data_IF_196172122182
#
_entry.id   IF_196172122182
#
_cell.length_a   1.000
_cell.length_b   1.000
_cell.length_c   1.000
_cell.angle_alpha   90.00
_cell.angle_beta   90.00
_cell.angle_gamma   90.00
#
_symmetry.space_group_name_H-M   'P 1'
#
loop_
_entity.id
_entity.type
_entity.pdbx_description
1 polymer ?
#
# COMPACT_ATOMS: atom_id res chain seq x y z
N UNK A 1 -61.25 -61.06 -10.03
CA UNK A 1 -61.81 -60.84 -10.87
C UNK A 1 -61.18 -59.92 -11.76
N UNK A 2 -60.50 -60.35 -12.87
CA UNK A 2 -61.89 -59.82 -14.24
C UNK A 2 -62.25 -58.44 -14.52
N UNK A 3 -61.29 -57.86 -15.67
CA UNK A 3 -61.32 -58.09 -17.12
C UNK A 3 -60.70 -56.69 -17.59
N UNK A 4 -59.65 -56.86 -18.70
CA UNK A 4 -59.68 -55.92 -19.65
C UNK A 4 -60.69 -54.46 -20.02
N UNK A 5 -59.61 -53.93 -21.00
CA UNK A 5 -60.16 -53.06 -22.17
C UNK A 5 -58.75 -52.75 -22.95
N UNK A 6 -58.68 -52.53 -23.92
CA UNK A 6 -57.73 -52.24 -25.27
C UNK A 6 -58.06 -50.79 -25.82
N UNK A 7 -56.63 -50.01 -25.42
CA UNK A 7 -56.38 -49.34 -26.99
C UNK A 7 -55.08 -48.50 -27.64
N UNK A 8 -54.63 -48.88 -28.40
CA UNK A 8 -53.35 -47.76 -29.11
C UNK A 8 -53.98 -47.11 -30.17
N UNK A 9 -53.16 -45.82 -30.58
CA UNK A 9 -51.52 -46.76 -30.73
C UNK A 9 -51.04 -45.03 -31.02
N UNK A 10 -49.61 -44.84 -31.33
CA UNK A 10 -48.69 -44.50 -32.31
C UNK A 10 -49.01 -42.29 -31.80
N UNK A 11 -47.71 -41.72 -31.26
CA UNK A 11 -47.10 -41.08 -32.03
C UNK A 11 -45.71 -40.33 -31.88
N UNK A 12 -44.85 -40.03 -32.90
CA UNK A 12 -43.44 -40.14 -32.81
C UNK A 12 -43.10 -38.84 -32.03
N UNK A 13 -41.91 -38.95 -31.67
CA UNK A 13 -40.90 -38.02 -30.93
C UNK A 13 -41.09 -37.01 -32.02
N UNK A 14 -41.10 -35.74 -31.68
CA UNK A 14 -40.54 -34.49 -32.39
C UNK A 14 -39.43 -33.64 -31.62
N UNK A 15 -38.24 -33.85 -31.98
CA UNK A 15 -36.91 -33.26 -31.61
C UNK A 15 -37.36 -31.60 -30.96
N UNK A 16 -37.30 -31.10 -30.27
CA UNK A 16 -37.24 -29.34 -30.44
C UNK A 16 -36.07 -29.03 -30.78
N UNK A 17 -35.49 -29.11 -31.58
CA UNK A 17 -33.94 -27.88 -31.88
C UNK A 17 -33.97 -26.53 -31.01
N UNK A 18 -33.72 -26.00 -29.62
CA UNK A 18 -33.46 -25.05 -29.35
C UNK A 18 -32.20 -24.76 -29.59
N UNK A 19 -32.05 -23.63 -30.45
CA UNK A 19 -30.85 -22.61 -30.53
C UNK A 19 -30.36 -22.02 -29.71
N UNK A 20 -29.62 -22.29 -29.08
CA UNK A 20 -28.55 -21.66 -28.27
C UNK A 20 -27.62 -20.70 -28.55
N UNK A 21 -27.93 -19.64 -29.07
CA UNK A 21 -27.27 -18.53 -29.31
C UNK A 21 -26.16 -18.11 -27.88
N UNK A 22 -24.94 -18.38 -27.88
CA UNK A 22 -23.77 -18.26 -27.36
C UNK A 22 -23.49 -16.86 -27.49
N UNK A 23 -23.76 -15.96 -26.42
CA UNK A 23 -22.73 -14.70 -26.83
C UNK A 23 -21.25 -14.70 -26.22
N UNK A 24 -20.50 -14.87 -26.98
CA UNK A 24 -18.79 -14.85 -26.64
C UNK A 24 -18.81 -13.65 -26.15
N UNK A 25 -18.75 -13.34 -25.16
CA UNK A 25 -17.73 -12.36 -24.20
C UNK A 25 -16.71 -12.64 -24.24
N UNK A 26 -15.65 -12.06 -25.13
CA UNK A 26 -14.19 -11.85 -25.21
C UNK A 26 -13.81 -11.50 -23.37
N UNK A 27 -13.50 -12.49 -22.73
CA UNK A 27 -12.54 -12.39 -21.09
C UNK A 27 -11.21 -12.55 -21.85
N UNK A 28 -10.44 -11.32 -21.71
CA UNK A 28 -9.18 -11.54 -21.65
C UNK A 28 -9.19 -12.05 -20.69
N UNK A 29 -9.01 -13.11 -20.36
CA UNK A 29 -8.15 -14.34 -18.52
C UNK A 29 -7.91 -15.09 -19.56
N UNK A 30 -6.84 -15.45 -20.37
CA UNK A 30 -6.06 -16.86 -20.45
C UNK A 30 -5.04 -16.13 -21.42
N UNK A 31 -3.96 -16.05 -20.29
CA UNK A 31 -2.48 -16.35 -20.38
C UNK A 31 -1.69 -15.53 -18.83
N UNK A 32 -1.89 -15.78 -18.10
CA UNK A 32 -0.86 -15.75 -17.06
C UNK A 32 -0.42 -16.62 -16.30
N UNK A 33 0.47 -17.75 -16.33
CA UNK A 33 1.01 -18.82 -15.83
C UNK A 33 1.62 -18.03 -14.41
N UNK A 34 1.45 -18.72 -13.68
CA UNK A 34 1.74 -17.90 -11.91
C UNK A 34 2.86 -18.86 -11.76
N UNK A 35 3.91 -18.40 -12.44
CA UNK A 35 5.48 -18.93 -11.79
C UNK A 35 6.41 -17.74 -12.91
N UNK A 36 7.37 -17.21 -11.76
CA UNK A 36 8.15 -15.41 -12.31
C UNK A 36 7.37 -14.55 -12.38
N UNK A 37 7.73 -13.83 -11.34
CA UNK A 37 7.10 -12.40 -11.33
C UNK A 37 7.96 -11.57 -12.34
N UNK A 38 7.42 -11.11 -13.65
CA UNK A 38 8.58 -10.80 -14.10
C UNK A 38 8.33 -9.13 -13.70
N UNK A 39 9.68 -8.44 -13.97
CA UNK A 39 9.92 -7.04 -13.77
C UNK A 39 9.83 -6.19 -14.48
N UNK A 40 8.59 -6.33 -15.33
CA UNK A 40 8.38 -5.07 -16.24
C UNK A 40 6.29 -4.80 -16.05
N UNK A 41 7.21 -3.73 -15.03
CA UNK A 41 5.82 -2.61 -14.80
C UNK A 41 5.35 -2.22 -15.43
N UNK A 42 3.97 -1.84 -16.31
CA UNK A 42 3.13 -1.63 -17.18
C UNK A 42 3.09 -0.25 -16.03
N UNK A 43 3.63 1.04 -15.92
CA UNK A 43 3.75 1.96 -15.32
C UNK A 43 2.89 2.76 -16.58
N UNK A 44 1.78 3.43 -16.48
CA UNK A 44 1.01 3.87 -17.16
C UNK A 44 1.92 4.99 -17.77
N UNK A 45 2.29 5.03 -19.21
CA UNK A 45 3.82 5.39 -19.88
C UNK A 45 4.10 6.56 -18.78
N UNK A 46 5.38 6.42 -18.67
CA UNK A 46 6.45 7.50 -18.36
C UNK A 46 6.64 8.57 -19.89
N UNK A 47 5.73 9.42 -20.14
CA UNK A 47 6.13 10.17 -21.22
C UNK A 47 6.94 11.21 -20.28
N UNK A 48 8.45 11.53 -21.03
CA UNK A 48 9.65 11.94 -20.37
C UNK A 48 8.76 13.55 -19.72
N UNK A 49 8.98 13.86 -18.46
CA UNK A 49 8.94 14.73 -17.97
C UNK A 49 9.95 16.35 -18.51
N UNK A 50 9.21 16.36 -19.79
CA UNK A 50 9.70 18.03 -20.00
C UNK A 50 9.58 19.03 -19.13
N UNK A 51 11.20 19.44 -18.97
CA UNK A 51 10.55 21.33 -18.54
C UNK A 51 9.64 21.91 -17.68
N UNK A 52 9.18 22.40 -16.89
CA UNK A 52 8.06 23.48 -16.49
C UNK A 52 7.22 24.24 -17.34
N UNK A 53 6.51 23.18 -18.18
CA UNK A 53 5.84 24.22 -19.58
C UNK A 53 4.87 25.37 -19.04
N UNK A 54 5.15 25.99 -19.65
CA UNK A 54 3.85 27.16 -20.48
C UNK A 54 2.57 26.35 -20.62
N UNK A 55 1.94 27.22 -20.04
CA UNK A 55 0.32 26.50 -19.78
C UNK A 55 -0.47 26.05 -20.91
N UNK A 56 0.03 26.74 -22.47
CA UNK A 56 0.11 26.35 -23.55
C UNK A 56 -0.27 25.67 -24.38
N UNK A 57 0.84 24.07 -23.26
CA UNK A 57 0.52 23.00 -23.53
C UNK A 57 -0.63 22.14 -22.65
N UNK A 58 -1.62 22.40 -22.12
CA UNK A 58 -2.63 22.17 -21.58
C UNK A 58 -4.08 22.26 -22.62
N UNK A 59 -4.59 21.22 -22.70
CA UNK A 59 -6.24 21.21 -23.33
C UNK A 59 -7.21 21.98 -22.37
N UNK A 60 -6.49 22.09 -20.91
CA UNK A 60 -8.19 22.84 -20.13
C UNK A 60 -7.13 23.68 -19.21
N UNK A 61 -6.90 24.78 -18.94
CA UNK A 61 -6.63 25.40 -18.11
C UNK A 61 -7.42 25.49 -16.44
N UNK A 62 -7.73 25.04 -15.57
CA UNK A 62 -8.27 25.52 -14.10
C UNK A 62 -8.49 26.90 -14.19
N UNK A 63 -9.61 27.76 -14.39
CA UNK A 63 -9.84 29.33 -13.88
C UNK A 63 -9.95 29.08 -12.67
N UNK A 64 -9.46 30.77 -12.22
CA UNK A 64 -9.68 30.81 -11.01
C UNK A 64 -10.97 30.72 -10.71
N UNK A 65 -11.51 30.82 -8.91
CA UNK A 65 -12.59 30.51 -8.33
C UNK A 65 -13.09 28.79 -8.77
N UNK A 66 -12.43 28.11 -9.99
CA UNK A 66 -13.35 27.02 -10.25
C UNK A 66 -13.04 26.16 -9.04
N UNK A 67 -14.64 25.71 -8.90
CA UNK A 67 -14.53 24.27 -7.29
C UNK A 67 -14.60 22.68 -8.59
N UNK A 68 -15.48 23.08 -9.42
CA UNK A 68 -15.84 21.52 -9.94
C UNK A 68 -15.23 21.68 -11.53
N UNK A 69 -14.65 20.46 -11.52
CA UNK A 69 -13.77 20.14 -13.45
C UNK A 69 -14.57 19.01 -13.47
N UNK A 70 -15.64 19.26 -14.52
CA UNK A 70 -16.16 17.86 -14.76
C UNK A 70 -15.74 17.82 -16.71
N UNK A 71 -14.91 16.71 -16.22
CA UNK A 71 -14.51 16.03 -17.57
C UNK A 71 -15.80 16.05 -18.94
N UNK A 72 -16.45 15.07 -18.63
CA UNK A 72 -17.88 14.73 -19.50
C UNK A 72 -18.31 16.59 -20.09
N UNK A 73 -18.91 17.36 -18.91
CA UNK A 73 -19.39 18.57 -19.36
C UNK A 73 -18.11 19.72 -20.18
N UNK A 74 -17.20 19.22 -20.37
CA UNK A 74 -15.65 20.29 -20.49
C UNK A 74 -15.69 19.76 -21.79
N UNK A 75 -16.19 18.29 -22.13
CA UNK A 75 -15.52 17.51 -23.03
C UNK A 75 -13.89 16.74 -22.94
N UNK A 76 -13.52 16.58 -22.44
CA UNK A 76 -12.42 15.97 -22.60
C UNK A 76 -12.31 14.69 -22.58
N UNK A 77 -11.37 14.68 -23.59
CA UNK A 77 -11.09 13.15 -24.36
C UNK A 77 -9.75 12.93 -23.71
N UNK A 78 -9.98 11.17 -23.81
CA UNK A 78 -8.57 10.25 -23.44
C UNK A 78 -6.87 11.27 -24.14
N UNK A 79 -6.06 11.16 -23.27
CA UNK A 79 -5.13 12.04 -23.65
C UNK A 79 -5.13 13.68 -23.01
N UNK A 80 -6.18 14.18 -22.67
CA UNK A 80 -6.39 15.74 -22.53
C UNK A 80 -5.61 16.18 -21.12
N UNK A 81 -4.70 17.05 -21.02
CA UNK A 81 -3.64 17.97 -20.37
C UNK A 81 -4.69 18.72 -19.72
N UNK A 82 -5.17 18.41 -18.20
CA UNK A 82 -5.40 19.59 -17.16
C UNK A 82 -4.45 20.42 -16.38
N UNK A 83 -4.34 21.73 -16.83
CA UNK A 83 -3.41 22.71 -16.42
C UNK A 83 -3.93 23.32 -15.14
N UNK A 84 -3.32 23.32 -14.47
CA UNK A 84 -2.94 24.08 -12.59
C UNK A 84 -1.70 24.75 -13.03
N UNK A 85 -2.67 26.18 -12.76
CA UNK A 85 -1.57 27.30 -13.35
C UNK A 85 -1.07 27.83 -12.05
N UNK A 86 0.28 27.98 -11.93
CA UNK A 86 1.03 28.73 -10.62
C UNK A 86 0.87 29.86 -10.27
N UNK A 87 0.12 30.66 -11.22
CA UNK A 87 -0.22 31.99 -11.14
C UNK A 87 -1.69 31.79 -10.56
N UNK A 88 -2.46 31.16 -10.06
CA UNK A 88 -3.98 31.24 -9.24
C UNK A 88 -3.40 30.04 -7.71
N UNK A 89 -4.25 30.33 -6.97
CA UNK A 89 -4.42 30.10 -5.71
C UNK A 89 -5.54 29.66 -5.65
N UNK A 90 -5.59 28.07 -5.87
CA UNK A 90 -6.92 27.33 -5.89
C UNK A 90 -7.42 26.80 -4.58
N UNK A 91 -8.38 27.50 -4.33
CA UNK A 91 -9.41 26.60 -3.25
C UNK A 91 -9.79 25.24 -3.43
N UNK A 92 -11.02 24.41 -2.41
CA UNK A 92 -11.23 23.41 -3.04
C UNK A 92 -11.28 22.82 -4.19
N UNK A 93 -10.30 21.50 -5.04
CA UNK A 93 -10.94 21.04 -5.98
C UNK A 93 -11.35 20.24 -6.38
N UNK A 94 -12.46 19.72 -7.19
CA UNK A 94 -13.28 18.42 -7.51
C UNK A 94 -12.85 18.34 -9.07
N UNK A 95 -12.30 17.19 -9.00
CA UNK A 95 -12.46 16.40 -10.24
C UNK A 95 -13.28 15.80 -10.96
N UNK A 96 -14.40 15.32 -11.79
CA UNK A 96 -15.61 14.69 -11.79
C UNK A 96 -15.49 14.07 -13.42
N UNK A 97 -16.06 13.05 -13.70
CA UNK A 97 -16.18 12.12 -14.63
C UNK A 97 -14.63 12.24 -15.70
N UNK A 98 -13.55 12.27 -14.66
CA UNK A 98 -12.02 12.56 -15.57
C UNK A 98 -12.05 10.58 -16.02
N UNK A 99 -12.02 10.63 -17.92
CA UNK A 99 -12.46 9.67 -18.19
C UNK A 99 -10.96 9.29 -19.12
N UNK A 100 -10.05 8.59 -18.90
CA UNK A 100 -8.89 8.48 -20.09
C UNK A 100 -8.80 7.08 -20.67
N UNK A 101 -7.93 6.33 -20.98
CA UNK A 101 -7.55 4.95 -21.14
C UNK A 101 -6.28 5.00 -21.00
N UNK A 102 -6.16 3.15 -20.82
CA UNK A 102 -5.11 2.85 -20.50
C UNK A 102 -3.16 3.46 -21.16
N UNK A 103 -3.46 3.77 -22.92
CA UNK A 103 -2.99 4.34 -23.38
C UNK A 103 -2.89 5.53 -23.38
N UNK A 104 -3.49 6.38 -23.50
CA UNK A 104 -4.04 7.91 -23.62
C UNK A 104 -4.96 8.19 -21.76
N UNK A 105 -4.33 8.13 -20.62
CA UNK A 105 -4.55 8.71 -19.49
C UNK A 105 -4.74 10.28 -19.60
N UNK A 106 -6.27 10.65 -19.35
CA UNK A 106 -5.79 12.32 -18.58
C UNK A 106 -5.15 12.86 -17.49
N UNK A 107 -4.38 14.02 -17.85
CA UNK A 107 -3.23 14.11 -17.10
C UNK A 107 -3.46 15.47 -16.20
N UNK A 108 -3.85 15.49 -15.48
CA UNK A 108 -3.79 16.79 -14.23
C UNK A 108 -2.18 16.96 -14.00
N UNK A 109 -1.63 18.30 -14.10
CA UNK A 109 0.02 18.69 -13.44
C UNK A 109 -0.64 20.48 -13.39
N UNK A 110 0.79 20.51 -12.86
CA UNK A 110 1.08 22.21 -12.28
C UNK A 110 1.19 22.35 -13.86
N UNK A 111 1.06 23.97 -14.50
CA UNK A 111 1.89 24.64 -15.26
C UNK A 111 2.29 25.63 -15.08
N UNK A 112 3.54 26.91 -15.88
CA UNK A 112 3.98 27.98 -15.18
C UNK A 112 4.65 27.44 -13.97
N UNK A 113 4.68 26.94 -12.93
CA UNK A 113 5.71 26.95 -12.38
C UNK A 113 5.08 25.92 -10.90
N UNK A 114 5.21 26.33 -9.42
CA UNK A 114 4.30 25.02 -8.63
C UNK A 114 2.93 25.73 -8.30
N UNK A 115 2.29 24.83 -8.32
CA UNK A 115 0.58 24.85 -7.99
C UNK A 115 0.16 24.89 -6.93
N UNK A 116 -0.83 25.55 -6.31
CA UNK A 116 -0.92 25.34 -4.85
C UNK A 116 -2.47 25.30 -4.77
N UNK A 117 -2.95 24.80 -4.11
CA UNK A 117 -4.36 24.51 -3.83
C UNK A 117 -4.34 24.64 -2.17
N UNK A 118 -5.36 25.31 -1.76
CA UNK A 118 -5.39 25.44 -0.30
C UNK A 118 -7.08 24.95 -0.12
N UNK A 119 -7.37 23.95 0.82
CA UNK A 119 -8.60 23.15 1.08
C UNK A 119 -9.13 24.26 2.05
N UNK A 120 -10.25 24.58 2.04
CA UNK A 120 -11.16 25.07 3.64
C UNK A 120 -12.68 24.88 3.40
N UNK A 121 -12.98 24.60 4.57
CA UNK A 121 -14.34 24.60 4.59
C UNK A 121 -15.07 23.46 4.30
N UNK A 122 -14.44 22.55 3.64
CA UNK A 122 -14.79 21.09 2.73
C UNK A 122 -14.21 19.56 3.30
N UNK A 123 -14.52 18.83 3.55
CA UNK A 123 -13.51 17.62 4.16
C UNK A 123 -12.73 17.71 3.02
N UNK A 124 -12.40 17.94 1.97
CA UNK A 124 -11.09 17.90 0.94
C UNK A 124 -10.21 18.71 0.38
N UNK A 125 -8.92 19.06 0.20
CA UNK A 125 -8.56 20.25 -0.62
C UNK A 125 -8.58 19.25 -1.99
N UNK A 126 -8.19 18.37 -2.54
CA UNK A 126 -8.33 17.98 -4.08
C UNK A 126 -9.18 16.91 -4.18
N UNK A 127 -10.67 15.97 -5.14
CA UNK A 127 -11.20 15.17 -4.84
C UNK A 127 -11.29 14.58 -6.27
N UNK A 128 -11.45 13.25 -6.61
CA UNK A 128 -11.91 12.49 -8.10
C UNK A 128 -13.10 12.19 -7.30
N UNK A 129 -14.07 12.18 -8.05
CA UNK A 129 -15.32 11.16 -8.30
C UNK A 129 -15.71 10.62 -9.93
N UNK A 130 -16.07 9.47 -9.56
CA UNK A 130 -16.03 8.76 -11.00
C UNK A 130 -14.98 8.51 -12.09
N UNK A 131 -14.10 8.75 -11.55
CA UNK A 131 -12.55 8.71 -12.63
C UNK A 131 -11.91 8.06 -13.05
N UNK A 132 -11.08 7.08 -14.48
CA UNK A 132 -10.69 6.58 -14.62
C UNK A 132 -9.57 6.73 -15.73
N UNK A 133 -8.54 5.85 -15.28
CA UNK A 133 -7.30 6.35 -16.26
C UNK A 133 -6.56 7.76 -16.39
N UNK A 134 -6.23 7.94 -15.08
CA UNK A 134 -5.98 9.58 -15.11
C UNK A 134 -4.27 9.40 -14.30
N UNK A 135 -3.77 10.89 -14.16
CA UNK A 135 -2.45 11.06 -13.64
C UNK A 135 -2.45 12.48 -12.51
N UNK A 136 -2.35 12.33 -11.57
CA UNK A 136 -2.29 13.54 -10.61
C UNK A 136 -0.45 13.89 -10.69
N UNK A 137 0.08 14.52 -11.27
CA UNK A 137 1.43 14.83 -10.98
C UNK A 137 1.84 16.34 -11.36
N UNK A 138 2.82 16.47 -10.21
CA UNK A 138 3.13 17.96 -10.03
C UNK A 138 4.72 17.85 -11.10
N UNK A 139 4.77 16.72 -11.41
CA UNK A 139 6.26 16.77 -12.69
C UNK A 139 7.40 17.20 -11.36
N UNK A 140 8.48 17.59 -12.25
CA UNK A 140 9.81 17.81 -11.93
C UNK A 140 9.51 19.13 -11.60
N UNK A 141 9.72 20.27 -10.96
CA UNK A 141 9.67 21.54 -10.32
C UNK A 141 11.25 21.85 -9.78
N UNK A 142 12.10 22.60 -10.41
CA UNK A 142 13.27 22.42 -9.94
C UNK A 142 13.92 22.76 -8.50
N UNK A 143 14.08 21.50 -7.78
CA UNK A 143 14.36 21.33 -6.39
C UNK A 143 12.69 21.73 -5.15
N UNK A 144 11.94 21.13 -6.23
CA UNK A 144 10.40 21.62 -5.38
C UNK A 144 9.16 20.28 -5.51
N UNK A 145 8.35 20.33 -5.27
CA UNK A 145 7.11 19.46 -5.57
C UNK A 145 6.09 20.56 -6.37
N UNK A 146 5.87 20.18 -7.77
CA UNK A 146 5.36 20.86 -8.68
C UNK A 146 3.42 21.32 -8.40
N UNK A 147 3.25 20.59 -7.36
CA UNK A 147 2.13 20.78 -6.75
C UNK A 147 1.76 20.99 -5.29
N UNK A 148 1.22 21.49 -4.68
CA UNK A 148 1.53 21.70 -3.32
C UNK A 148 0.17 21.95 -2.83
N UNK A 149 -0.46 20.87 -2.07
CA UNK A 149 -1.71 20.90 -1.64
C UNK A 149 -1.62 21.51 0.52
N UNK A 150 -2.39 22.26 0.78
CA UNK A 150 -2.50 22.56 1.76
C UNK A 150 -3.64 22.69 2.79
N UNK A 151 -4.01 21.80 3.51
CA UNK A 151 -5.43 21.80 4.51
C UNK A 151 -6.22 20.67 3.92
N UNK A 152 -7.13 21.06 3.96
CA UNK A 152 -8.80 20.34 4.34
C UNK A 152 -8.65 19.49 5.22
N UNK A 153 -9.67 18.44 5.42
CA UNK A 153 -9.78 17.50 6.49
C UNK A 153 -8.63 15.88 5.50
N UNK A 154 -8.94 16.09 4.54
CA UNK A 154 -8.26 14.58 3.42
C UNK A 154 -7.74 16.03 2.24
N UNK A 155 -5.96 15.94 2.37
CA UNK A 155 -5.81 16.66 0.98
C UNK A 155 -6.24 15.92 -0.25
N UNK A 156 -5.68 14.68 -0.67
CA UNK A 156 -6.11 14.10 -1.72
C UNK A 156 -7.22 12.93 -1.39
N UNK A 157 -8.77 13.03 -2.06
CA UNK A 157 -9.47 11.86 -1.93
C UNK A 157 -9.76 11.24 -3.44
N UNK A 158 -9.92 10.05 -3.64
CA UNK A 158 -9.57 9.05 -4.81
C UNK A 158 -10.91 8.21 -4.42
N UNK A 159 -12.27 8.60 -4.55
CA UNK A 159 -13.25 7.70 -4.32
C UNK A 159 -14.05 7.38 -5.43
N UNK A 160 -15.60 7.26 -4.84
CA UNK A 160 -16.36 7.44 -5.54
C UNK A 160 -16.50 6.47 -6.97
N UNK A 161 -15.74 5.19 -7.07
CA UNK A 161 -15.48 3.75 -8.11
C UNK A 161 -14.33 4.40 -8.52
N UNK A 162 -13.49 5.31 -8.63
CA UNK A 162 -12.29 6.05 -9.57
C UNK A 162 -11.55 4.79 -9.03
N UNK A 163 -10.79 4.51 -10.31
CA UNK A 163 -9.86 3.23 -10.65
C UNK A 163 -8.96 3.75 -11.38
N UNK A 164 -7.64 3.33 -11.68
CA UNK A 164 -6.77 2.81 -12.58
C UNK A 164 -6.15 4.55 -12.59
N UNK A 165 -5.42 4.87 -11.69
CA UNK A 165 -4.85 6.61 -11.54
C UNK A 165 -3.33 6.06 -10.46
N UNK A 166 -2.71 6.95 -11.22
CA UNK A 166 -1.82 7.84 -10.34
C UNK A 166 -1.57 9.07 -10.01
N UNK A 167 -0.80 9.12 -8.59
CA UNK A 167 -0.25 10.41 -7.80
C UNK A 167 0.85 10.15 -7.41
N UNK A 168 1.50 11.19 -8.08
CA UNK A 168 3.05 11.66 -7.86
C UNK A 168 3.62 13.01 -8.16
N UNK A 169 4.92 13.25 -7.49
CA UNK A 169 5.47 14.39 -6.99
C UNK A 169 4.74 15.35 -6.50
N UNK A 170 3.53 15.18 -5.77
CA UNK A 170 2.85 16.17 -4.86
C UNK A 170 3.32 16.38 -3.35
N UNK A 171 3.03 17.60 -3.06
CA UNK A 171 3.66 17.72 -1.59
C UNK A 171 2.13 17.93 -0.90
N UNK A 172 1.69 17.11 0.37
CA UNK A 172 0.58 17.56 0.90
C UNK A 172 0.72 17.64 2.30
N UNK A 173 0.17 19.11 2.84
CA UNK A 173 0.90 19.04 4.32
C UNK A 173 -0.77 19.69 4.88
N UNK A 174 -0.50 19.68 6.02
CA UNK A 174 -1.37 20.44 7.62
C UNK A 174 -2.26 19.89 7.18
N UNK A 175 -3.22 18.61 6.94
CA UNK A 175 -4.36 17.77 6.89
C UNK A 175 -4.70 17.60 8.18
N UNK A 176 -6.30 17.82 8.34
CA UNK A 176 -6.67 17.46 9.77
C UNK A 176 -7.28 16.13 9.77
N UNK A 177 -7.00 15.30 8.75
CA UNK A 177 -7.64 13.60 9.11
C UNK A 177 -6.30 13.19 8.19
N UNK A 178 -6.68 12.78 6.75
CA UNK A 178 -5.41 11.74 5.62
C UNK A 178 -5.46 13.11 4.87
N UNK A 179 -3.58 12.53 4.63
CA UNK A 179 -2.83 13.16 3.60
C UNK A 179 -3.67 13.04 2.45
N UNK A 180 -3.77 11.55 2.21
CA UNK A 180 -4.12 10.81 0.59
C UNK A 180 -5.41 9.64 1.18
N UNK A 181 -6.53 9.71 1.15
CA UNK A 181 -7.23 8.88 1.20
C UNK A 181 -7.72 7.90 -0.63
N UNK A 182 -7.65 6.57 -0.50
CA UNK A 182 -8.00 6.41 -1.60
C UNK A 182 -9.24 5.11 -0.99
N UNK A 183 -10.08 5.05 -1.16
CA UNK A 183 -10.58 4.02 -1.53
C UNK A 183 -12.59 4.44 -1.48
N UNK A 184 -13.27 3.88 -1.61
CA UNK A 184 -14.98 3.71 -2.09
C UNK A 184 -15.73 3.05 -0.80
N UNK A 185 -16.38 3.67 0.10
CA UNK A 185 -16.99 2.95 0.95
C UNK A 185 -17.93 2.44 0.60
N UNK A 186 -18.18 1.43 1.29
CA UNK A 186 -19.39 0.63 0.54
C UNK A 186 -21.12 1.03 1.19
N UNK A 187 -22.05 0.93 0.06
CA UNK A 187 -23.07 2.06 0.64
C UNK A 187 -24.04 1.12 0.42
N UNK A 188 -25.58 1.78 0.41
CA UNK A 188 -26.44 0.94 -0.14
C UNK A 188 -26.51 0.75 -1.50
N UNK A 189 -25.86 1.24 -2.56
CA UNK A 189 -25.42 1.26 -3.70
C UNK A 189 -24.78 -0.15 -4.26
N UNK A 190 -25.16 -1.43 -4.56
CA UNK A 190 -24.60 -2.43 -4.78
C UNK A 190 -23.34 -2.12 -5.57
N UNK A 191 -23.20 -0.86 -6.59
CA UNK A 191 -22.12 -0.40 -7.33
C UNK A 191 -20.44 -0.40 -6.47
N UNK A 192 -20.94 0.23 -5.19
CA UNK A 192 -20.12 -0.07 -3.90
C UNK A 192 -19.12 -0.96 -3.58
N UNK A 193 -19.58 -2.32 -4.24
CA UNK A 193 -19.42 -3.36 -2.56
C UNK A 193 -18.32 -4.31 -3.45
N UNK A 194 -17.34 -5.33 -2.72
CA UNK A 194 -17.36 -6.24 -3.24
C UNK A 194 -17.81 -7.10 -4.09
N UNK A 195 -17.15 -7.52 -5.30
CA UNK A 195 -17.53 -8.21 -6.11
C UNK A 195 -18.17 -7.69 -7.28
N UNK A 196 -18.81 -6.18 -6.71
CA UNK A 196 -19.23 -5.15 -7.95
C UNK A 196 -17.96 -4.36 -8.49
N UNK A 197 -17.55 -3.55 -7.65
CA UNK A 197 -16.43 -3.05 -7.87
C UNK A 197 -14.78 -3.65 -7.65
N UNK A 198 -13.90 -3.04 -8.10
CA UNK A 198 -12.61 -3.53 -8.20
C UNK A 198 -11.54 -1.76 -8.34
N UNK A 199 -11.16 -1.66 -7.20
CA UNK A 199 -10.04 -0.26 -7.55
C UNK A 199 -9.00 -1.08 -8.23
N UNK A 200 -8.01 -0.93 -9.08
CA UNK A 200 -7.19 -1.34 -9.75
C UNK A 200 -6.10 -0.27 -10.74
N UNK A 201 -4.58 -0.79 -10.64
CA UNK A 201 -3.76 0.11 -10.67
C UNK A 201 -3.60 0.89 -10.31
N UNK A 202 -3.58 0.98 -8.95
CA UNK A 202 -3.25 2.08 -8.35
C UNK A 202 -1.87 2.37 -7.64
N UNK A 203 -1.69 3.73 -7.91
CA UNK A 203 -0.11 3.82 -8.18
C UNK A 203 0.36 5.45 -7.18
N UNK A 204 0.55 5.22 -6.08
CA UNK A 204 1.49 6.57 -5.44
C UNK A 204 2.37 6.30 -5.33
N UNK A 205 3.64 7.34 -5.97
CA UNK A 205 4.81 7.06 -5.85
C UNK A 205 5.63 8.99 -6.02
N UNK A 206 7.33 8.90 -4.81
CA UNK A 206 7.79 9.91 -5.11
C UNK A 206 7.02 11.09 -4.58
N UNK A 207 5.77 11.03 -3.29
CA UNK A 207 4.92 12.24 -3.36
C UNK A 207 5.62 12.83 -1.27
N UNK A 208 5.30 13.79 -1.10
CA UNK A 208 5.62 13.74 0.29
C UNK A 208 4.53 14.45 1.23
N UNK A 209 3.98 13.82 1.99
CA UNK A 209 3.07 13.86 2.78
C UNK A 209 3.31 14.15 4.37
N UNK A 210 2.84 15.09 4.76
CA UNK A 210 3.27 16.43 6.40
C UNK A 210 2.70 16.82 7.21
N UNK A 211 2.77 16.77 8.44
CA UNK A 211 1.68 17.30 9.14
C UNK A 211 0.43 17.21 9.10
N UNK A 212 -0.35 15.88 9.35
CA UNK A 212 -1.37 15.03 9.17
C UNK A 212 -2.55 15.07 10.30
N UNK A 213 -3.22 15.02 10.79
CA UNK A 213 -3.90 15.16 12.10
C UNK A 213 -4.31 13.67 12.31
N UNK A 214 -4.24 12.53 11.15
CA UNK A 214 -5.02 11.03 11.29
C UNK A 214 -3.53 10.41 9.93
N UNK A 215 -3.95 9.96 9.14
CA UNK A 215 -2.77 9.00 8.70
C UNK A 215 -2.17 9.51 7.51
N UNK A 216 -1.43 9.36 7.25
CA UNK A 216 -0.58 10.23 5.75
C UNK A 216 -1.05 9.52 4.85
N UNK A 217 -1.43 8.50 4.71
CA UNK A 217 -2.17 7.55 3.76
C UNK A 217 -3.21 6.55 4.15
N UNK A 218 -4.15 6.88 3.51
CA UNK A 218 -5.10 5.96 4.19
C UNK A 218 -5.86 5.05 2.48
N UNK A 219 -4.96 4.40 2.48
CA UNK A 219 -5.79 3.53 1.05
C UNK A 219 -6.35 2.09 1.59
N UNK A 220 -7.61 2.16 0.77
CA UNK A 220 -8.80 0.79 0.84
C UNK A 220 -9.02 1.22 2.68
N UNK A 221 -10.39 -0.01 2.64
CA UNK A 221 -11.07 0.27 3.69
C UNK A 221 -10.66 -0.74 5.05
N UNK A 222 -10.54 -0.66 6.38
CA UNK A 222 -10.39 -1.33 7.48
C UNK A 222 -11.02 -2.18 7.63
N UNK A 223 -12.20 -2.48 7.25
CA UNK A 223 -12.94 -3.19 7.68
C UNK A 223 -13.41 -4.59 6.75
N UNK A 224 -12.24 -4.96 6.03
CA UNK A 224 -12.18 -6.04 4.90
C UNK A 224 -13.12 -7.33 5.10
N UNK A 225 -12.83 -7.86 6.57
CA UNK A 225 -13.12 -9.22 6.72
C UNK A 225 -14.91 -9.38 7.29
N UNK A 226 -14.92 -8.58 8.06
CA UNK A 226 -16.34 -8.36 9.19
C UNK A 226 -17.27 -7.21 7.64
N UNK A 227 -16.89 -6.73 7.53
CA UNK A 227 -17.41 -5.36 6.69
C UNK A 227 -18.18 -4.50 7.26
N UNK A 228 -18.57 -3.25 6.63
CA UNK A 228 -19.29 -2.08 7.58
C UNK A 228 -20.62 -2.36 7.21
N UNK A 229 -21.04 -2.07 8.58
CA UNK A 229 -22.92 -2.26 8.88
C UNK A 229 -23.05 -0.64 8.06
N UNK A 230 -24.49 -0.79 7.44
CA UNK A 230 -25.02 0.37 6.68
C UNK A 230 -26.85 0.46 6.76
N UNK A 231 -27.22 1.30 6.15
CA UNK A 231 -28.58 1.22 6.78
C UNK A 231 -29.51 -0.16 5.41
N UNK A 232 -28.82 -0.66 4.96
CA UNK A 232 -29.63 -1.82 4.44
C UNK A 232 -28.47 -2.72 4.81
N UNK A 233 -27.98 -3.25 5.50
CA UNK A 233 -27.60 -4.16 6.53
C UNK A 233 -25.81 -4.07 6.18
N UNK A 234 -25.31 -5.23 6.31
CA UNK A 234 -23.72 -5.59 6.21
C UNK A 234 -23.22 -5.20 5.05
N UNK A 235 -22.30 -4.70 4.70
CA UNK A 235 -21.70 -4.53 3.01
C UNK A 235 -20.25 -4.17 3.50
N UNK A 236 -19.85 -5.33 2.38
CA UNK A 236 -18.36 -5.76 2.16
C UNK A 236 -17.58 -4.43 1.50
N UNK A 237 -16.14 -3.82 2.13
CA UNK A 237 -15.71 -3.07 0.89
C UNK A 237 -15.09 -3.41 -0.12
N UNK A 238 -14.84 -2.83 -1.54
CA UNK A 238 -14.71 -3.25 -2.55
C UNK A 238 -12.88 -3.66 -2.29
N UNK A 239 -12.56 -4.48 -3.24
CA UNK A 239 -11.12 -5.18 -3.43
C UNK A 239 -9.95 -3.80 -3.98
N UNK A 240 -8.97 -3.86 -3.50
CA UNK A 240 -7.81 -3.22 -4.16
C UNK A 240 -6.50 -4.20 -5.11
N UNK A 241 -6.71 -4.05 -6.06
CA UNK A 241 -5.67 -5.15 -7.06
C UNK A 241 -4.53 -4.54 -7.72
N UNK A 242 -3.12 -4.87 -7.63
CA UNK A 242 -2.10 -4.10 -8.18
C UNK A 242 -2.00 -2.50 -7.82
N UNK A 243 -1.85 -2.42 -6.34
CA UNK A 243 -1.77 -1.59 -5.54
C UNK A 243 0.07 -1.38 -5.98
N UNK A 244 0.71 -0.02 -5.49
CA UNK A 244 1.82 0.33 -5.53
C UNK A 244 1.98 1.67 -4.73
N UNK A 245 2.78 1.85 -3.79
CA UNK A 245 2.80 2.81 -2.81
C UNK A 245 4.64 2.32 -2.39
N UNK A 246 5.22 3.91 -3.60
CA UNK A 246 6.71 3.57 -3.32
C UNK A 246 7.06 4.64 -3.33
N UNK A 247 8.64 5.29 -2.91
CA UNK A 247 9.43 6.30 -2.45
C UNK A 247 8.83 7.44 -2.16
N UNK A 248 7.87 7.24 -1.60
CA UNK A 248 7.11 8.42 -0.67
C UNK A 248 8.17 8.86 0.85
N UNK A 249 7.75 9.97 0.79
CA UNK A 249 8.35 10.61 2.12
C UNK A 249 7.35 11.13 3.00
N UNK A 250 6.87 10.20 4.12
CA UNK A 250 6.00 10.93 5.15
C UNK A 250 6.67 11.25 6.38
N UNK A 251 6.01 12.13 6.75
CA UNK A 251 6.52 13.27 8.07
C UNK A 251 5.49 13.66 8.96
N UNK A 252 5.39 13.26 10.22
CA UNK A 252 5.17 13.69 11.09
C UNK A 252 3.73 13.15 10.93
N UNK A 253 3.05 12.29 10.96
CA UNK A 253 1.59 12.21 10.65
C UNK A 253 0.77 11.76 11.87
N UNK A 254 -0.20 12.44 12.48
CA UNK A 254 -0.75 11.91 13.09
C UNK A 254 -1.26 10.78 13.89
N UNK A 255 -1.58 9.51 13.07
CA UNK A 255 -1.86 8.65 13.37
C UNK A 255 -1.16 7.31 12.20
N UNK A 256 -1.45 6.87 11.30
CA UNK A 256 -0.46 5.94 11.21
C UNK A 256 0.06 6.64 9.65
N UNK A 257 1.68 6.57 9.37
CA UNK A 257 1.87 6.59 8.14
C UNK A 257 1.51 6.09 6.92
N UNK A 258 1.48 5.20 6.89
CA UNK A 258 0.67 4.54 5.40
C UNK A 258 0.01 3.26 5.98
N UNK A 259 -1.40 3.70 5.72
CA UNK A 259 -2.18 2.48 6.14
C UNK A 259 -2.98 1.79 4.66
N UNK A 260 -2.92 0.38 4.39
CA UNK A 260 -3.17 -0.49 3.58
C UNK A 260 -4.09 -1.60 3.99
N UNK A 261 -5.76 -1.15 3.47
CA UNK A 261 -6.34 -2.36 3.69
C UNK A 261 -6.97 -2.78 2.51
N UNK A 262 -7.80 -4.00 2.32
CA UNK A 262 -8.53 -4.54 1.40
C UNK A 262 -7.70 -4.92 -0.08
N UNK A 263 -6.28 -4.10 -0.16
CA UNK A 263 -5.06 -4.96 -1.27
C UNK A 263 -5.27 -6.15 -1.64
N UNK A 264 -6.09 -7.16 -2.15
CA UNK A 264 -5.80 -8.75 -2.21
C UNK A 264 -5.28 -9.04 -2.50
N UNK A 265 -4.88 -8.33 -4.03
CA UNK A 265 -4.02 -8.91 -4.96
C UNK A 265 -2.84 -7.85 -5.49
N UNK A 266 -1.74 -8.32 -5.38
CA UNK A 266 -0.26 -7.80 -5.82
C UNK A 266 0.18 -6.51 -5.70
N UNK A 267 -0.24 -6.17 -4.21
CA UNK A 267 -0.36 -4.65 -3.57
C UNK A 267 1.72 -4.68 -3.42
N UNK A 268 2.53 -3.59 -3.41
CA UNK A 268 3.72 -3.35 -3.40
C UNK A 268 3.84 -2.18 -2.44
N UNK A 269 4.64 -2.45 -1.49
CA UNK A 269 4.56 -1.22 -0.53
C UNK A 269 6.15 -1.15 -0.61
N UNK A 270 6.92 -0.09 -1.09
CA UNK A 270 8.19 -0.43 -0.90
C UNK A 270 9.18 0.80 -1.25
N UNK A 271 10.49 0.93 -0.53
CA UNK A 271 11.05 2.45 -0.50
C UNK A 271 10.46 3.70 -0.25
N UNK A 272 9.46 3.61 0.80
CA UNK A 272 9.04 4.73 1.18
C UNK A 272 9.94 5.11 2.53
N UNK A 273 9.94 6.50 2.95
CA UNK A 273 10.71 6.65 4.42
C UNK A 273 9.31 7.41 5.24
N UNK A 274 9.43 6.72 6.18
CA UNK A 274 8.06 7.16 7.34
C UNK A 274 9.31 7.49 8.49
N UNK A 275 8.64 8.94 9.14
CA UNK A 275 9.38 9.94 10.05
C UNK A 275 8.23 10.19 11.09
N UNK A 276 8.19 9.92 11.99
CA UNK A 276 7.86 10.86 13.36
C UNK A 276 5.93 10.46 13.18
N UNK A 277 6.15 8.87 13.04
CA UNK A 277 4.30 8.66 12.71
C UNK A 277 3.55 8.61 14.22
N UNK A 278 2.62 8.54 14.11
CA UNK A 278 1.69 7.99 15.46
C UNK A 278 1.63 9.85 16.48
N UNK A 279 2.20 10.68 16.15
CA UNK A 279 2.50 12.09 16.47
C UNK A 279 1.18 12.44 18.15
N UNK A 280 -0.09 11.86 17.40
CA UNK A 280 -1.13 12.67 18.25
C UNK A 280 -1.06 10.71 19.49
N UNK A 281 -0.45 9.64 19.03
CA UNK A 281 -0.19 8.92 19.83
C UNK A 281 -1.90 8.57 20.74
N UNK A 282 -2.58 7.78 19.46
CA UNK A 282 -3.97 7.43 19.57
C UNK A 282 -3.63 6.05 19.64
N UNK A 283 -4.05 4.96 20.30
CA UNK A 283 -4.12 3.88 20.46
C UNK A 283 -4.74 3.05 19.60
N UNK A 284 -3.91 2.07 18.90
CA UNK A 284 -4.37 1.05 17.58
C UNK A 284 -4.31 2.11 16.38
N UNK A 285 -3.81 3.38 16.55
CA UNK A 285 -3.99 4.45 15.27
C UNK A 285 -2.25 5.33 15.06
N UNK A 286 -1.36 4.27 14.82
CA UNK A 286 -0.06 5.27 15.35
C UNK A 286 0.76 4.04 15.00
N UNK A 287 1.01 3.38 13.59
CA UNK A 287 1.75 2.44 13.19
C UNK A 287 2.60 3.22 12.15
N UNK A 288 3.77 2.87 12.05
CA UNK A 288 4.51 3.48 10.85
C UNK A 288 4.32 2.88 9.13
N UNK A 289 3.82 1.47 9.43
CA UNK A 289 3.14 0.88 7.88
C UNK A 289 2.11 -0.06 8.64
N UNK A 290 0.94 0.21 8.27
CA UNK A 290 0.09 -0.84 8.74
C UNK A 290 -0.62 -1.90 7.52
N UNK A 291 -0.30 -3.01 7.19
CA UNK A 291 -0.91 -3.91 6.01
C UNK A 291 -1.93 -4.26 6.93
N UNK A 292 -3.02 -3.27 6.65
CA UNK A 292 -4.44 -3.73 7.24
C UNK A 292 -5.15 -5.14 6.83
N UNK A 293 -6.27 -5.29 7.08
CA UNK A 293 -7.08 -6.77 6.77
C UNK A 293 -7.18 -6.63 5.51
N UNK A 294 -7.22 -7.94 4.39
CA UNK A 294 -7.50 -8.16 3.18
C UNK A 294 -6.34 -7.30 2.43
N UNK A 295 -5.47 -7.43 2.92
CA UNK A 295 -4.23 -6.66 2.31
C UNK A 295 -3.19 -7.73 1.93
N UNK A 296 -2.57 -8.50 1.18
CA UNK A 296 -1.97 -9.41 0.42
C UNK A 296 -0.53 -8.61 -0.04
N UNK A 297 0.23 -9.86 -0.94
CA UNK A 297 1.18 -8.81 -1.08
C UNK A 297 2.70 -8.43 -0.69
N UNK A 298 3.50 -7.79 -0.52
CA UNK A 298 5.03 -7.76 -0.49
C UNK A 298 5.41 -6.06 -0.18
N UNK A 299 6.07 -6.25 1.05
CA UNK A 299 6.29 -4.60 1.72
C UNK A 299 7.87 -4.97 2.10
N UNK A 300 8.69 -4.11 1.57
CA UNK A 300 10.07 -4.54 1.38
C UNK A 300 10.83 -2.69 0.58
N UNK A 301 12.38 -2.68 1.59
CA UNK A 301 13.17 -1.40 1.80
C UNK A 301 12.30 -0.34 1.97
N UNK A 302 11.65 -0.18 2.96
CA UNK A 302 10.92 1.48 3.78
C UNK A 302 11.63 1.27 5.22
N UNK A 303 11.91 2.49 5.16
CA UNK A 303 12.73 3.41 6.34
C UNK A 303 11.79 3.59 7.11
N UNK A 304 11.64 2.77 8.09
CA UNK A 304 10.29 3.33 8.96
C UNK A 304 10.94 4.07 10.62
N UNK A 305 10.65 5.29 10.94
CA UNK A 305 11.47 5.90 12.11
C UNK A 305 10.84 6.61 12.55
N UNK A 306 11.26 6.84 14.33
CA UNK A 306 10.76 7.78 15.62
C UNK A 306 9.37 7.86 15.75
N UNK A 307 8.73 7.02 15.90
CA UNK A 307 7.14 7.12 15.76
C UNK A 307 6.43 6.45 16.99
N UNK A 308 5.83 6.80 17.68
CA UNK A 308 5.14 6.40 19.07
C UNK A 308 4.25 5.17 19.70
N UNK A 309 4.32 4.39 17.84
CA UNK A 309 3.39 3.23 17.91
C UNK A 309 4.63 2.07 17.62
N UNK A 310 4.08 1.54 16.80
CA UNK A 310 4.42 -0.04 15.94
C UNK A 310 4.99 0.86 14.87
N UNK A 311 6.92 0.07 14.34
CA UNK A 311 7.27 0.03 13.09
C UNK A 311 6.20 -0.13 11.95
N UNK A 312 5.49 -1.81 12.09
CA UNK A 312 4.55 -2.24 11.45
C UNK A 312 3.61 -3.12 11.78
N UNK A 313 2.42 -3.16 11.22
CA UNK A 313 1.13 -3.53 12.22
C UNK A 313 1.05 -4.68 10.63
N UNK A 314 0.73 -5.57 11.13
CA UNK A 314 0.60 -6.55 9.96
C UNK A 314 -0.55 -7.61 10.23
N UNK A 315 -2.03 -7.27 9.75
CA UNK A 315 -3.40 -8.03 9.78
C UNK A 315 -3.68 -8.79 8.26
N UNK A 316 -2.64 -8.96 7.36
CA UNK A 316 -3.10 -9.20 5.89
C UNK A 316 -3.25 -10.42 5.99
N UNK A 317 -3.28 -10.59 4.77
CA UNK A 317 -3.99 -12.06 4.22
C UNK A 317 -3.33 -13.30 4.50
N UNK A 318 -1.91 -13.27 5.20
CA UNK A 318 -0.53 -14.19 5.67
C UNK A 318 -0.05 -14.69 4.28
N UNK A 319 -0.15 -14.05 3.07
CA UNK A 319 0.69 -14.14 1.99
C UNK A 319 1.66 -13.35 1.81
N UNK A 320 1.90 -12.63 2.87
CA UNK A 320 2.65 -11.57 2.98
C UNK A 320 4.39 -11.53 2.74
N UNK A 321 4.91 -11.27 2.03
CA UNK A 321 6.52 -11.31 2.10
C UNK A 321 7.27 -9.98 2.75
N UNK A 322 7.58 -9.48 4.13
CA UNK A 322 8.16 -8.73 4.19
C UNK A 322 9.36 -8.34 4.34
N UNK A 323 10.20 -7.64 3.71
CA UNK A 323 12.00 -7.61 3.78
C UNK A 323 12.53 -6.67 3.50
N UNK A 324 13.57 -6.34 4.12
CA UNK A 324 14.91 -5.75 3.65
C UNK A 324 14.47 -4.00 4.55
N UNK A 325 13.30 -3.94 5.22
CA UNK A 325 12.65 -2.86 5.66
C UNK A 325 13.78 -2.70 6.78
N UNK A 326 13.92 -1.33 7.24
CA UNK A 326 14.43 -0.88 8.24
C UNK A 326 13.73 -0.05 9.30
N UNK A 327 13.55 -0.94 10.38
CA UNK A 327 13.34 -0.34 11.76
C UNK A 327 13.48 0.16 13.00
N UNK A 328 13.48 1.47 12.89
CA UNK A 328 14.33 2.38 14.13
C UNK A 328 13.51 3.21 15.37
N UNK A 329 13.69 3.11 16.28
CA UNK A 329 13.51 3.74 17.81
C UNK A 329 11.80 3.54 17.21
N UNK A 330 11.01 2.08 17.18
CA UNK A 330 9.47 2.44 17.32
C UNK A 330 8.84 2.12 18.47
N UNK A 331 8.10 3.11 19.12
CA UNK A 331 7.44 3.53 20.19
C UNK A 331 7.01 2.01 20.83
N UNK A 332 6.12 1.32 19.67
CA UNK A 332 6.30 -0.36 20.20
C UNK A 332 6.64 -1.46 20.13
N UNK A 333 5.91 -2.63 18.77
CA UNK A 333 6.53 -3.13 18.58
C UNK A 333 7.78 -2.86 17.15
N UNK A 334 8.74 -3.29 17.05
CA UNK A 334 9.34 -2.99 15.71
C UNK A 334 8.21 -4.01 14.48
N UNK A 335 7.89 -4.75 14.87
CA UNK A 335 7.21 -5.55 13.95
C UNK A 335 5.67 -6.43 14.54
N UNK A 336 4.21 -6.03 14.93
CA UNK A 336 3.14 -6.38 15.14
C UNK A 336 2.53 -7.07 14.61
N UNK A 337 2.45 -8.21 14.63
CA UNK A 337 1.86 -9.22 13.53
C UNK A 337 0.62 -9.92 14.66
N UNK A 338 -0.55 -10.38 13.41
CA UNK A 338 -1.94 -10.32 14.19
C UNK A 338 -2.86 -11.19 13.24
N UNK A 339 -3.05 -12.00 13.11
CA UNK A 339 -3.68 -13.06 12.11
C UNK A 339 -5.34 -12.88 12.37
N UNK A 340 -6.49 -12.39 11.56
CA UNK A 340 -7.53 -11.73 12.13
C UNK A 340 -8.40 -12.61 10.68
N UNK A 341 -8.24 -12.21 9.27
CA UNK A 341 -8.46 -13.01 7.75
C UNK A 341 -6.99 -13.21 7.16
N UNK A 342 -6.70 -14.51 7.62
CA UNK A 342 -5.36 -14.42 7.20
C UNK A 342 -5.55 -16.31 6.23
N UNK A 343 -5.88 -16.67 4.97
CA UNK A 343 -6.11 -17.61 4.05
C UNK A 343 -4.80 -18.11 3.73
N UNK A 344 -4.01 -17.28 3.58
CA UNK A 344 -2.38 -17.78 2.99
C UNK A 344 -1.83 -18.67 3.61
N UNK A 345 -0.19 -18.80 3.54
CA UNK A 345 0.85 -19.77 3.73
C UNK A 345 0.86 -19.64 5.48
N UNK A 346 1.03 -18.09 5.23
CA UNK A 346 1.84 -17.43 6.60
C UNK A 346 2.96 -16.75 6.42
N UNK A 347 2.95 -15.41 7.32
CA UNK A 347 3.60 -14.20 6.99
C UNK A 347 5.17 -13.98 7.12
N UNK A 348 5.52 -13.34 6.60
CA UNK A 348 7.44 -14.09 6.17
C UNK A 348 7.63 -12.53 6.70
N UNK A 349 9.33 -12.91 7.57
CA UNK A 349 9.84 -11.54 8.05
C UNK A 349 11.36 -12.12 7.41
N UNK A 350 11.38 -11.52 6.31
CA UNK A 350 12.93 -11.96 5.79
C UNK A 350 14.11 -10.93 5.97
N UNK A 351 15.45 -10.83 6.52
CA UNK A 351 16.25 -9.82 5.96
C UNK A 351 15.85 -7.87 6.78
N UNK A 352 15.04 -8.21 7.73
CA UNK A 352 14.63 -7.01 8.03
C UNK A 352 15.97 -6.46 8.99
N UNK A 353 16.05 -5.35 9.11
CA UNK A 353 17.07 -4.87 10.47
C UNK A 353 16.14 -3.71 11.17
N UNK A 354 15.49 -4.33 12.63
CA UNK A 354 14.82 -3.35 13.44
C UNK A 354 15.93 -2.92 15.12
N UNK A 355 16.22 -1.97 15.14
CA UNK A 355 16.82 -1.44 15.91
C UNK A 355 15.56 -0.36 17.28
N UNK A 356 15.91 -0.77 18.37
CA UNK A 356 15.98 0.36 19.32
C UNK A 356 14.12 0.37 19.40
N UNK A 357 13.13 -0.69 19.72
CA UNK A 357 12.13 -1.11 19.98
C UNK A 357 11.69 -0.74 21.03
N UNK A 358 10.68 -0.05 21.99
CA UNK A 358 9.90 0.08 22.99
C UNK A 358 9.36 -1.17 23.57
N UNK A 359 9.67 -1.95 22.50
CA UNK A 359 8.76 -2.95 22.87
C UNK A 359 9.34 -4.23 22.66
N UNK A 360 8.68 -5.59 21.84
CA UNK A 360 9.59 -6.65 21.07
C UNK A 360 9.74 -6.16 20.12
N UNK A 361 11.38 -6.49 19.29
CA UNK A 361 11.49 -6.92 17.85
C UNK A 361 10.46 -6.91 17.10
N UNK A 362 10.12 -8.55 17.04
CA UNK A 362 8.58 -8.89 16.54
C UNK A 362 7.68 -9.57 17.17
N UNK A 363 6.46 -9.13 17.47
CA UNK A 363 5.40 -9.46 18.42
C UNK A 363 4.49 -10.47 17.14
N UNK A 364 4.51 -11.94 17.09
CA UNK A 364 3.42 -12.45 16.25
C UNK A 364 2.19 -12.87 17.40
N UNK A 365 1.32 -13.12 16.60
CA UNK A 365 0.00 -13.80 16.92
C UNK A 365 -0.89 -14.38 15.35
N UNK A 366 0.30 -14.98 15.40
CA UNK A 366 -0.47 -16.30 13.76
C UNK A 366 0.18 -17.37 14.11
N UNK A 367 -1.71 -18.42 14.28
CA UNK A 367 -1.40 -19.59 15.26
C UNK A 367 -2.43 -20.48 14.46
N UNK A 368 -3.01 -19.90 13.55
CA UNK A 368 -4.06 -20.41 12.37
C UNK A 368 -3.59 -20.73 10.85
N UNK A 369 -2.03 -20.07 10.67
CA UNK A 369 -1.99 -20.22 9.21
C UNK A 369 -0.94 -21.36 9.69
N UNK A 370 -0.71 -21.90 8.55
CA UNK A 370 0.32 -23.45 7.96
C UNK A 370 1.41 -23.44 8.80
N UNK A 371 2.28 -22.07 8.22
CA UNK A 371 3.88 -21.90 8.87
C UNK A 371 4.36 -20.37 8.29
N UNK A 372 4.88 -19.42 9.33
CA UNK A 372 5.55 -18.38 9.16
C UNK A 372 6.62 -18.39 9.25
N UNK A 373 7.79 -17.75 8.66
CA UNK A 373 8.97 -17.64 8.84
C UNK A 373 9.82 -15.87 9.27
N UNK A 374 10.18 -16.52 10.32
CA UNK A 374 11.25 -15.41 10.63
C UNK A 374 12.92 -15.67 10.37
N UNK A 375 13.85 -15.42 9.12
CA UNK A 375 14.82 -15.85 9.35
C UNK A 375 15.77 -14.26 8.54
N UNK A 376 17.10 -14.60 8.86
CA UNK A 376 18.08 -13.34 8.59
C UNK A 376 17.54 -11.67 9.01
N UNK A 377 16.80 -11.95 9.96
CA UNK A 377 16.45 -10.38 10.68
C UNK A 377 17.59 -9.90 11.21
N UNK A 378 18.45 -8.67 11.51
CA UNK A 378 18.76 -8.71 12.68
C UNK A 378 17.81 -7.40 13.36
N UNK A 379 17.88 -7.95 14.99
CA UNK A 379 16.63 -7.46 16.05
C UNK A 379 18.04 -7.10 17.00
N UNK A 380 17.83 -5.59 17.53
CA UNK A 380 18.96 -4.98 18.57
C UNK A 380 17.96 -4.06 19.42
N UNK A 381 18.29 -4.45 20.57
CA UNK A 381 17.80 -4.00 21.34
C UNK A 381 16.23 -3.62 21.57
N UNK A 382 15.61 -4.62 21.81
CA UNK A 382 14.18 -4.40 22.60
C UNK A 382 14.05 -4.17 23.44
N UNK A 383 13.15 -3.32 24.16
CA UNK A 383 13.37 -2.68 25.93
C UNK A 383 12.44 -3.44 26.73
N UNK A 384 11.40 -4.66 25.70
CA UNK A 384 11.10 -5.41 26.93
C UNK A 384 11.93 -6.67 27.22
N UNK A 385 13.08 -6.73 26.88
CA UNK A 385 14.12 -8.07 26.81
C UNK A 385 14.45 -7.73 28.61
N UNK A 386 14.86 -6.80 29.07
CA UNK A 386 14.68 -6.29 30.50
C UNK A 386 13.88 -6.46 31.40
N UNK A 387 12.41 -6.39 30.89
CA UNK A 387 11.76 -6.25 31.71
C UNK A 387 10.74 -7.52 31.71
N UNK A 388 10.94 -8.56 30.47
CA UNK A 388 10.74 -10.08 31.01
C UNK A 388 11.14 -10.82 32.11
N UNK A 389 9.80 -11.29 32.92
CA UNK A 389 10.17 -12.42 33.73
C UNK A 389 9.35 -13.59 33.08
N UNK A 390 8.99 -14.52 34.36
CA UNK A 390 8.69 -16.06 34.51
C UNK A 390 7.11 -15.66 34.02
N UNK A 391 5.88 -15.91 33.25
CA UNK A 391 6.93 -17.15 32.45
C UNK A 391 7.05 -16.61 31.20
N UNK A 392 7.08 -15.26 30.46
CA UNK A 392 8.71 -15.38 29.94
C UNK A 392 9.97 -14.94 30.24
N UNK A 393 10.92 -15.11 29.03
CA UNK A 393 12.19 -14.81 29.22
C UNK A 393 13.05 -13.67 28.41
N UNK A 394 14.35 -12.73 28.75
CA UNK A 394 14.50 -11.86 28.03
C UNK A 394 14.26 -12.11 26.57
N UNK A 395 14.79 -13.20 26.10
CA UNK A 395 14.79 -13.43 24.61
C UNK A 395 13.59 -13.64 23.85
N UNK A 396 12.73 -13.71 24.75
CA UNK A 396 11.04 -13.49 23.90
C UNK A 396 10.90 -12.23 23.38
N UNK A 397 11.86 -11.32 24.11
CA UNK A 397 11.86 -9.75 23.23
C UNK A 397 12.39 -9.69 22.19
N UNK A 398 13.19 -10.34 21.39
CA UNK A 398 13.38 -10.18 19.93
C UNK A 398 12.25 -11.04 19.14
N UNK A 399 11.51 -11.96 19.65
CA UNK A 399 10.49 -12.22 18.45
C UNK A 399 9.51 -13.59 20.00
N UNK A 400 8.52 -12.65 19.86
CA UNK A 400 7.44 -13.08 21.28
C UNK A 400 6.28 -13.47 20.34
N UNK A 401 5.87 -14.86 20.62
CA UNK A 401 4.47 -15.59 20.19
C UNK A 401 3.80 -15.56 21.29
N UNK A 402 2.04 -15.23 20.76
CA UNK A 402 1.42 -15.07 21.46
C UNK A 402 1.34 -16.37 22.29
N UNK A 403 1.13 -17.86 21.50
CA UNK A 403 1.45 -19.07 22.51
C UNK A 403 2.69 -19.67 21.72
N UNK A 404 2.75 -21.05 22.28
CA UNK A 404 3.29 -22.03 21.73
C UNK A 404 2.94 -22.68 20.57
N UNK A 405 1.60 -22.58 20.14
CA UNK A 405 0.99 -22.87 18.42
C UNK A 405 0.95 -22.05 17.27
N UNK A 406 2.21 -20.79 18.00
CA UNK A 406 2.60 -20.17 16.65
C UNK A 406 3.58 -20.66 16.29
N UNK A 407 3.25 -21.48 14.69
CA UNK A 407 4.38 -22.16 13.84
C UNK A 407 5.06 -21.39 13.21
N UNK A 408 6.87 -21.30 13.12
CA UNK A 408 7.49 -20.42 12.77
C UNK A 408 8.82 -21.24 12.39
N UNK A 409 8.67 -21.18 10.80
CA UNK A 409 10.64 -21.72 10.42
C UNK A 409 11.39 -19.98 11.16
N UNK A 410 12.39 -20.30 11.93
CA UNK A 410 12.84 -19.72 12.36
C UNK A 410 14.63 -19.96 12.39
N UNK A 411 15.35 -19.05 11.61
CA UNK A 411 16.78 -19.19 11.56
C UNK A 411 17.81 -18.17 11.08
N UNK A 412 19.14 -18.06 11.46
CA UNK A 412 20.01 -17.03 10.78
C UNK A 412 19.24 -15.98 11.33
N UNK A 413 18.35 -15.49 12.13
CA UNK A 413 18.48 -14.05 12.87
C UNK A 413 19.71 -13.84 13.86
N UNK A 414 19.79 -12.03 13.77
CA UNK A 414 20.95 -12.04 14.70
C UNK A 414 20.10 -11.07 15.71
N UNK A 415 20.44 -11.55 17.05
CA UNK A 415 19.97 -10.65 18.13
C UNK A 415 20.91 -10.21 19.14
N UNK A 416 20.70 -9.11 19.49
CA UNK A 416 21.51 -7.94 20.37
C UNK A 416 20.83 -7.25 21.17
N UNK A 417 21.10 -6.89 22.54
CA UNK A 417 20.89 -5.60 23.08
C UNK A 417 21.49 -4.87 23.05
N UNK A 418 22.41 -4.59 22.02
CA UNK A 418 23.44 -3.40 21.50
C UNK A 418 23.64 -3.20 20.54
N UNK A 419 23.80 -2.23 19.42
CA UNK A 419 24.25 -2.35 18.73
C UNK A 419 25.34 -2.17 17.85
N UNK A 420 26.33 -2.14 18.93
CA UNK A 420 28.04 -2.04 18.84
C UNK A 420 28.64 -3.30 18.25
N UNK A 421 27.94 -4.59 18.66
CA UNK A 421 28.21 -5.60 17.90
C UNK A 421 27.89 -5.96 16.43
N UNK A 422 26.77 -5.07 15.92
CA UNK A 422 26.52 -5.89 14.83
C UNK A 422 27.30 -4.83 13.71
N UNK A 423 28.56 -3.78 14.03
CA UNK A 423 29.04 -3.39 13.48
C UNK A 423 28.68 -2.27 12.28
N UNK A 424 27.83 -1.91 12.48
CA UNK A 424 26.96 -0.25 11.36
C UNK A 424 27.69 0.80 11.44
N UNK A 425 28.04 0.89 9.77
CA UNK A 425 28.55 2.31 9.85
C UNK A 425 28.19 3.36 10.61
N UNK A 426 26.97 3.76 10.68
CA UNK A 426 27.01 5.01 11.61
C UNK A 426 25.19 4.75 12.10
N UNK A 427 24.56 4.65 12.72
CA UNK A 427 23.28 4.78 13.31
C UNK A 427 22.72 6.17 13.90
N UNK A 428 23.54 7.12 14.08
CA UNK A 428 23.23 8.47 14.76
C UNK A 428 23.08 9.35 13.56
N UNK A 429 23.65 8.91 12.47
CA UNK A 429 22.79 9.00 11.28
C UNK A 429 22.37 7.81 10.44
N UNK A 430 21.47 8.01 9.51
CA UNK A 430 20.60 6.51 9.33
C UNK A 430 21.31 5.75 8.07
N UNK A 431 22.22 5.55 8.52
CA UNK A 431 23.62 4.47 7.63
C UNK A 431 23.66 3.31 8.00
N UNK A 432 22.38 2.49 7.46
CA UNK A 432 22.59 0.72 8.14
C UNK A 432 23.40 0.17 7.37
N UNK A 433 24.94 0.75 7.02
CA UNK A 433 25.34 -0.28 5.59
C UNK A 433 26.39 -0.62 6.92
N UNK A 434 27.24 -1.60 6.59
CA UNK A 434 27.31 -2.71 7.36
C UNK A 434 29.48 -1.90 7.25
N UNK A 435 29.93 -2.44 8.29
CA UNK A 435 31.67 -2.28 8.41
C UNK A 435 31.89 -3.82 8.24
N UNK A 436 33.54 -3.78 7.65
CA UNK A 436 33.39 -5.04 6.85
C UNK A 436 34.05 -6.25 7.76
N UNK A 437 34.17 -5.65 8.89
CA UNK A 437 33.96 -7.36 10.20
C UNK A 437 33.04 -7.79 10.78
N UNK A 438 31.64 -6.96 10.32
CA UNK A 438 30.44 -7.06 10.70
C UNK A 438 29.87 -8.66 10.68
N UNK A 439 30.20 -9.32 12.03
CA UNK A 439 29.79 -10.88 12.16
C UNK A 439 28.31 -11.02 11.15
N UNK A 440 27.98 -10.21 10.76
CA UNK A 440 26.41 -10.66 10.01
C UNK A 440 26.32 -10.65 8.18
N UNK A 441 27.86 -10.54 8.00
CA UNK A 441 28.08 -11.11 6.63
C UNK A 441 28.52 -12.30 6.36
N UNK A 442 28.22 -12.61 5.15
CA UNK A 442 28.25 -14.18 4.95
C UNK A 442 27.44 -15.44 5.66
N UNK A 443 26.48 -14.86 6.32
CA UNK A 443 25.75 -15.52 7.59
C UNK A 443 24.45 -15.87 7.51
N UNK A 444 23.58 -15.11 6.42
CA UNK A 444 22.17 -15.71 6.34
C UNK A 444 22.31 -17.29 5.56
N UNK A 445 21.05 -17.93 5.52
CA UNK A 445 20.61 -18.70 5.34
C UNK A 445 20.11 -18.45 3.72
N UNK A 446 20.05 -19.31 2.91
CA UNK A 446 19.54 -18.98 1.15
C UNK A 446 17.99 -18.78 1.39
N UNK A 447 18.05 -17.98 0.75
CA UNK A 447 16.13 -17.15 0.19
C UNK A 447 16.11 -16.93 -1.36
N UNK A 448 16.54 -17.62 -1.97
CA UNK A 448 16.71 -17.67 -3.31
C UNK A 448 15.15 -17.62 -3.97
N UNK A 449 14.18 -18.85 -2.85
CA UNK A 449 12.99 -19.29 -3.29
C UNK A 449 11.72 -17.86 -3.28
N UNK A 450 12.54 -17.29 -2.59
CA UNK A 450 11.16 -15.55 -2.35
C UNK A 450 11.68 -14.48 -3.53
N UNK A 451 12.87 -15.00 -4.40
CA UNK A 451 13.31 -13.97 -5.61
C UNK A 451 13.89 -12.87 -4.83
N UNK A 452 14.13 -12.56 -3.82
CA UNK A 452 14.68 -11.21 -3.20
C UNK A 452 16.04 -11.12 -3.85
N UNK A 453 16.15 -9.82 -4.92
CA UNK A 453 17.50 -10.00 -6.04
C UNK A 453 18.35 -8.44 -4.79
N UNK A 454 17.40 -7.55 -4.62
CA UNK A 454 18.37 -6.44 -4.26
C UNK A 454 18.15 -6.12 -2.55
N UNK A 455 19.02 -5.64 -1.98
CA UNK A 455 18.95 -5.17 -0.73
C UNK A 455 18.26 -3.53 -0.27
N UNK A 456 18.49 -2.96 0.89
CA UNK A 456 17.72 -1.92 0.98
C UNK A 456 18.16 -0.78 0.05
N UNK A 457 19.54 -0.21 0.31
CA UNK A 457 20.38 0.12 -0.98
C UNK A 457 20.25 0.10 -2.16
N UNK A 458 19.83 -1.21 -3.00
CA UNK A 458 19.12 -1.40 -3.96
C UNK A 458 20.74 -2.01 -4.81
N UNK A 459 21.49 -2.97 -3.90
CA UNK A 459 22.57 -3.40 -4.21
C UNK A 459 22.16 -5.12 -4.25
N UNK A 460 22.97 -5.95 -5.41
CA UNK A 460 22.16 -6.95 -5.14
C UNK A 460 22.66 -7.59 -3.70
N UNK A 461 21.39 -8.61 -3.57
CA UNK A 461 21.69 -9.48 -2.30
C UNK A 461 22.73 -10.50 -2.33
N UNK A 462 23.10 -11.25 -3.28
CA UNK A 462 23.97 -12.29 -3.28
C UNK A 462 25.36 -11.76 -4.14
N UNK A 463 26.18 -11.62 -2.70
CA UNK A 463 27.89 -11.01 -3.37
C UNK A 463 28.42 -11.83 -2.77
N UNK A 464 28.81 -11.78 -1.61
CA UNK A 464 29.73 -12.88 -0.98
C UNK A 464 29.34 -14.51 -1.39
N UNK A 465 29.53 -15.33 -0.21
CA UNK A 465 29.30 -16.80 -0.25
C UNK A 465 28.00 -17.00 0.38
N UNK A 466 27.24 -16.23 0.95
CA UNK A 466 26.16 -16.32 1.34
C UNK A 466 25.38 -15.07 1.55
N UNK A 467 24.16 -14.87 1.85
CA UNK A 467 23.00 -13.91 1.34
C UNK A 467 23.61 -13.45 2.64
N UNK A 468 23.90 -11.95 3.57
CA UNK A 468 23.79 -11.01 4.46
C UNK A 468 22.65 -11.57 5.55
N UNK A 469 22.80 -10.90 6.92
CA UNK A 469 22.14 -11.26 7.73
C UNK A 469 21.16 -9.41 7.67
N UNK A 470 20.43 -9.20 7.98
CA UNK A 470 19.48 -7.58 7.81
C UNK A 470 19.05 -7.44 6.32
N UNK A 471 18.55 -6.11 6.45
CA UNK A 471 18.49 -5.49 5.52
C UNK A 471 19.23 -4.85 4.55
N UNK A 472 20.80 -5.26 4.92
CA UNK A 472 21.56 -4.58 4.08
C UNK A 472 22.57 -5.64 3.48
N UNK A 473 23.50 -5.55 2.48
CA UNK A 473 24.60 -6.54 1.66
C UNK A 473 26.04 -5.63 2.03
N UNK A 474 26.87 -6.06 2.35
CA UNK A 474 28.31 -5.52 2.43
C UNK A 474 28.69 -5.20 1.33
#
# INVERSE_FOLDING_TARGET
>A
MSKFHFSSPLKSGALLLVLLSTFIRCADEALLNETVIPATDAKLTTAAVSDVTDCSACTYIVPDKTHVIDGAALGLQPGSVIGLSATINYGNLLFRNIVGTADNPIIIKNCGGTAHINGTGLSFALKTENSKYFRITGGNTSGTYGIMINGGSLGITLDKLSTNFQVDHVEIANTGFAGIMAKTDPTCDDATIRGNFVMTNVYFNDNYVHDTGGEAFYIGNSFYAEGRSTTCGQRFPHEIHYLKVNNNIVKNAGWDGIQVGSATKGARIYANTVENYGTANVANQRNGIQLGEGTGGICYGNLIRNGTGNGMNVLGLGDNIIYNNVIESAGGAGIFCDERYTPGPGFKFINNTIVNTASDGIRIYAERVPMNVIINNIIVNPATYSTYVYPRIPNDAFVYKLSKDVKIDMSNNYFSTTADPVLFVNLSVPNYRLQSTSPVIDMGRDISVYSILTDFYKKARLKGLAYDIGAVEY
#
